data_IF_251442093393
#
_entry.id   IF_251442093393
#
_cell.length_a   1.000
_cell.length_b   1.000
_cell.length_c   1.000
_cell.angle_alpha   90.00
_cell.angle_beta   90.00
_cell.angle_gamma   90.00
#
_symmetry.space_group_name_H-M   'P 1'
#
loop_
_entity.id
_entity.type
_entity.pdbx_description
1 polymer ?
#
# COMPACT_ATOMS: atom_id res chain seq x y z
N UNK A 1 -8.46 -13.17 -6.09
CA UNK A 1 -7.67 -11.44 -5.36
C UNK A 1 -7.98 -11.49 -4.19
N UNK A 2 -7.38 -11.07 -3.30
CA UNK A 2 -7.37 -11.14 -2.27
C UNK A 2 -6.87 -9.70 -1.68
N UNK A 3 -7.68 -8.45 -1.11
CA UNK A 3 -7.31 -7.43 -1.28
C UNK A 3 -7.24 -6.81 0.13
N UNK A 4 -6.57 -6.27 0.82
CA UNK A 4 -6.40 -5.76 2.56
C UNK A 4 -6.00 -4.08 2.23
N UNK A 5 -7.15 -3.76 2.88
CA UNK A 5 -6.82 -2.03 2.81
C UNK A 5 -7.15 -1.43 4.20
N UNK A 6 -5.97 -0.76 4.99
CA UNK A 6 -6.28 -0.57 5.80
C UNK A 6 -6.20 1.38 6.12
N UNK A 7 -6.48 2.28 7.21
CA UNK A 7 -6.55 3.30 7.01
C UNK A 7 -6.12 2.81 9.14
N UNK A 8 -4.81 3.72 8.95
CA UNK A 8 -4.04 3.64 9.98
C UNK A 8 -3.98 5.26 10.08
N UNK A 9 -4.04 6.22 9.09
CA UNK A 9 -3.87 7.61 9.94
C UNK A 9 -5.20 8.05 10.25
N UNK A 10 -5.38 9.40 10.64
CA UNK A 10 -6.67 9.85 11.30
C UNK A 10 -7.05 11.10 10.70
N UNK A 11 -6.05 11.57 9.86
CA UNK A 11 -6.12 13.27 8.91
C UNK A 11 -7.33 13.23 8.02
N UNK A 12 -7.46 12.05 7.12
CA UNK A 12 -8.32 12.19 5.95
C UNK A 12 -9.25 10.68 6.46
N UNK A 13 -10.66 10.85 6.28
CA UNK A 13 -11.53 9.49 5.75
C UNK A 13 -11.22 8.99 4.05
N UNK A 14 -10.90 7.68 4.42
CA UNK A 14 -11.07 6.82 2.58
C UNK A 14 -12.36 6.08 2.32
N UNK A 15 -12.51 6.44 0.93
CA UNK A 15 -13.10 5.51 0.55
C UNK A 15 -13.15 4.46 0.15
N UNK A 16 -12.40 3.16 1.09
CA UNK A 16 -12.01 2.02 0.91
C UNK A 16 -13.04 1.08 -0.14
N UNK A 17 -14.11 1.26 -0.30
CA UNK A 17 -15.18 0.95 -1.44
C UNK A 17 -14.67 0.94 -2.90
N UNK A 18 -14.43 2.36 -2.93
CA UNK A 18 -14.13 3.01 -4.23
C UNK A 18 -12.49 2.63 -4.37
N UNK A 19 -11.86 2.97 -3.38
CA UNK A 19 -10.08 1.99 -3.52
C UNK A 19 -10.20 0.57 -3.67
N UNK A 20 -10.69 -0.02 -3.49
CA UNK A 20 -11.00 -1.39 -3.74
C UNK A 20 -11.84 -1.67 -5.15
N UNK A 21 -12.34 -1.35 -5.73
CA UNK A 21 -12.72 -1.04 -6.86
C UNK A 21 -11.99 -0.95 -8.18
N UNK A 22 -11.17 0.40 -7.62
CA UNK A 22 -10.25 0.72 -8.60
C UNK A 22 -8.93 -0.43 -9.11
N UNK A 23 -8.38 -0.76 -7.74
CA UNK A 23 -7.34 -1.72 -7.08
C UNK A 23 -7.79 -3.33 -8.15
N UNK A 24 -9.01 -3.85 -8.10
CA UNK A 24 -9.26 -5.12 -8.47
C UNK A 24 -9.46 -4.45 -10.30
N UNK A 25 -10.00 -3.15 -11.10
CA UNK A 25 -9.80 -2.92 -11.62
C UNK A 25 -8.28 -3.17 -12.61
N UNK A 26 -7.45 -2.54 -11.43
CA UNK A 26 -6.12 -2.37 -12.09
C UNK A 26 -5.83 -3.69 -12.20
N UNK A 27 -5.78 -4.34 -11.17
CA UNK A 27 -5.16 -5.86 -11.26
C UNK A 27 -5.29 -6.73 -12.39
N UNK A 28 -7.24 -6.64 -12.79
CA UNK A 28 -7.11 -7.12 -13.77
C UNK A 28 -6.45 -7.16 -14.83
N UNK A 29 -6.51 -5.80 -15.44
CA UNK A 29 -5.80 -5.17 -16.32
C UNK A 29 -4.25 -5.41 -16.90
N UNK A 30 -3.68 -5.72 -15.53
CA UNK A 30 -2.20 -6.13 -16.02
C UNK A 30 -2.31 -7.87 -15.19
N UNK A 31 -3.04 -8.15 -15.47
CA UNK A 31 -3.10 -9.84 -15.62
C UNK A 31 -2.89 -10.25 -14.28
N UNK A 32 -2.88 -10.02 -13.22
CA UNK A 32 -2.42 -10.59 -11.70
C UNK A 32 -3.96 -10.58 -10.68
N UNK A 33 -5.03 -11.15 -11.58
CA UNK A 33 -6.56 -11.49 -11.10
C UNK A 33 -6.33 -12.72 -9.97
N UNK A 34 -5.23 -13.08 -9.65
CA UNK A 34 -5.08 -14.24 -8.52
C UNK A 34 -3.98 -14.13 -7.33
N UNK A 35 -3.40 -12.84 -7.77
CA UNK A 35 -2.47 -12.00 -6.70
C UNK A 35 -3.43 -11.92 -5.36
N UNK A 36 -2.49 -11.16 -4.15
CA UNK A 36 -2.98 -10.75 -3.38
C UNK A 36 -2.16 -9.25 -3.31
N UNK A 37 -3.17 -8.47 -2.26
CA UNK A 37 -2.48 -6.93 -2.42
C UNK A 37 -2.65 -6.50 -0.81
N UNK A 38 -1.88 -5.71 -0.12
CA UNK A 38 -1.98 -4.95 0.88
C UNK A 38 -1.66 -3.64 1.12
N UNK A 39 -2.46 -2.52 1.06
CA UNK A 39 -2.65 -1.01 0.92
C UNK A 39 -3.06 -0.75 2.08
N UNK A 40 -1.85 0.23 2.93
CA UNK A 40 -1.83 0.59 3.91
C UNK A 40 -1.57 2.13 3.93
N UNK A 41 -3.11 2.89 4.73
CA UNK A 41 -2.26 4.40 4.65
C UNK A 41 -1.90 4.71 6.04
N UNK A 42 -0.81 5.67 5.92
CA UNK A 42 -0.30 6.30 6.92
C UNK A 42 -0.08 7.76 6.88
N UNK A 43 0.24 7.69 8.26
CA UNK A 43 0.95 9.48 8.25
C UNK A 43 2.45 9.70 8.04
N UNK A 44 2.79 10.69 8.09
CA UNK A 44 4.14 11.24 7.47
C UNK A 44 5.51 10.80 8.58
N UNK A 45 5.18 10.59 10.07
CA UNK A 45 5.58 9.99 11.16
C UNK A 45 6.04 8.74 10.76
N UNK A 46 4.92 7.63 10.97
CA UNK A 46 4.98 6.08 10.35
C UNK A 46 5.51 5.66 9.09
N UNK A 47 5.23 6.44 7.85
CA UNK A 47 6.20 6.53 6.66
C UNK A 47 7.05 6.93 6.54
N UNK A 48 7.94 7.83 7.27
CA UNK A 48 9.29 8.83 7.96
C UNK A 48 9.95 7.31 8.25
N UNK A 49 9.49 6.76 9.60
CA UNK A 49 10.22 5.34 10.31
C UNK A 49 10.62 4.45 9.16
N UNK A 50 9.09 4.21 8.44
CA UNK A 50 9.50 3.24 7.37
C UNK A 50 10.63 3.05 6.25
N UNK A 51 10.75 4.22 5.81
CA UNK A 51 11.52 5.08 4.78
C UNK A 51 13.12 4.60 5.74
N UNK A 52 13.30 4.81 6.55
CA UNK A 52 13.99 4.98 7.17
C UNK A 52 14.63 3.69 7.86
N UNK A 53 13.85 2.35 7.83
CA UNK A 53 13.87 0.87 8.17
C UNK A 53 14.12 0.09 7.01
N UNK A 54 13.78 0.42 5.93
CA UNK A 54 13.77 -0.45 4.96
C UNK A 54 14.89 0.39 3.69
N UNK A 55 14.64 1.82 3.57
CA UNK A 55 15.43 2.66 2.48
C UNK A 55 16.42 3.11 2.98
N UNK A 56 16.93 3.08 4.32
CA UNK A 56 17.70 3.97 5.34
C UNK A 56 18.38 5.81 4.50
N UNK A 57 16.75 6.15 4.67
CA UNK A 57 16.00 7.79 4.15
C UNK A 57 15.43 8.01 5.46
N UNK A 58 15.93 9.08 5.97
CA UNK A 58 15.08 9.54 7.47
C UNK A 58 14.27 10.59 6.60
N UNK A 59 13.63 10.36 5.87
CA UNK A 59 12.59 11.42 5.32
C UNK A 59 11.04 10.43 4.87
N UNK A 60 10.03 11.58 4.90
CA UNK A 60 8.76 10.93 4.39
C UNK A 60 9.09 10.57 3.23
N UNK A 61 7.91 9.66 2.39
CA UNK A 61 7.89 9.53 1.28
C UNK A 61 6.43 9.78 0.61
N UNK A 62 5.92 9.27 -0.48
CA UNK A 62 4.48 9.24 -0.64
C UNK A 62 4.22 8.28 -0.96
N UNK A 63 4.64 6.87 -0.90
CA UNK A 63 4.42 5.89 -1.52
C UNK A 63 5.88 4.96 -0.90
N UNK A 64 5.45 3.86 -0.49
CA UNK A 64 6.50 2.47 -0.07
C UNK A 64 6.08 0.86 -0.76
N UNK A 65 6.53 0.38 -1.36
CA UNK A 65 5.95 -0.71 -2.39
C UNK A 65 7.01 -2.20 -1.67
N UNK A 66 6.38 -3.12 -0.44
CA UNK A 66 7.32 -4.63 -0.34
C UNK A 66 6.67 -5.22 -1.31
N UNK A 67 7.73 -6.06 -2.29
CA UNK A 67 7.53 -7.29 -2.78
C UNK A 67 7.35 -8.55 -2.09
N UNK A 68 6.05 -9.63 -1.70
CA UNK A 68 6.56 -10.22 -1.17
C UNK A 68 7.52 -11.45 -1.92
N UNK A 69 7.38 -11.10 -3.08
CA UNK A 69 8.22 -12.52 -3.92
C UNK A 69 9.54 -12.20 -4.34
N UNK A 70 10.01 -11.16 -3.40
CA UNK A 70 11.72 -10.73 -3.71
C UNK A 70 12.30 -11.34 -2.49
N UNK A 71 13.26 -12.33 -2.33
CA UNK A 71 13.31 -13.41 -1.13
C UNK A 71 13.17 -14.32 -1.67
N UNK A 72 13.20 -15.30 -3.07
CA UNK A 72 13.44 -16.51 -3.13
C UNK A 72 15.12 -16.27 -3.96
#
# INVERSE_FOLDING_TARGET
MKIRIANRQKRTKIDSRRIRGNVIRLLRLIGCAEKEISISFVDDEAIRLLNRQYLRLDKPTNVLSFSLEEGE
#
